data_IF_249536554070
#
_entry.id   IF_249536554070
#
_cell.length_a   1.000
_cell.length_b   1.000
_cell.length_c   1.000
_cell.angle_alpha   90.00
_cell.angle_beta   90.00
_cell.angle_gamma   90.00
#
_symmetry.space_group_name_H-M   'P 1'
#
loop_
_entity.id
_entity.type
_entity.pdbx_description
1 polymer ?
#
# COMPACT_ATOMS: atom_id res chain seq x y z
N UNK A 1 -15.00 5.14 -3.91
CA UNK A 1 -13.90 4.40 -3.14
C UNK A 1 -12.82 4.77 -3.09
N UNK A 2 -11.42 5.17 -2.01
CA UNK A 2 -10.77 5.40 -3.29
C UNK A 2 -9.70 4.87 -4.17
N UNK A 3 -9.39 5.42 -4.74
CA UNK A 3 -8.14 4.69 -6.41
C UNK A 3 -6.81 4.86 -5.81
N UNK A 4 -6.27 4.06 -5.93
CA UNK A 4 -4.67 3.64 -6.06
C UNK A 4 -4.05 4.53 -7.07
N UNK A 5 -4.50 4.63 -8.26
CA UNK A 5 -3.66 5.16 -9.21
C UNK A 5 -4.16 6.39 -8.75
N UNK A 6 -5.55 7.28 -8.13
CA UNK A 6 -5.41 8.44 -8.06
C UNK A 6 -4.83 9.45 -7.42
N UNK A 7 -4.54 8.31 -5.97
CA UNK A 7 -3.47 8.61 -4.76
C UNK A 7 -2.30 8.49 -5.24
N UNK A 8 -1.92 7.41 -6.25
CA UNK A 8 -0.26 7.72 -7.16
C UNK A 8 -0.10 9.01 -7.77
N UNK A 9 -1.50 9.59 -8.36
CA UNK A 9 -1.58 10.98 -9.38
C UNK A 9 -1.46 11.78 -8.25
N UNK A 10 -2.18 12.04 -7.28
CA UNK A 10 -1.98 13.03 -6.34
C UNK A 10 -0.77 13.04 -5.52
N UNK A 11 -0.27 12.08 -5.26
CA UNK A 11 1.05 12.18 -5.04
C UNK A 11 2.06 12.78 -6.09
N UNK A 12 2.24 12.03 -6.94
CA UNK A 12 3.13 13.32 -8.28
C UNK A 12 2.73 14.72 -8.54
N UNK A 13 1.54 14.70 -7.69
CA UNK A 13 1.12 16.27 -8.41
C UNK A 13 1.55 17.33 -6.82
N UNK A 14 1.85 16.41 -5.44
CA UNK A 14 2.67 16.79 -4.86
C UNK A 14 3.55 17.19 -4.69
N UNK A 15 4.57 15.88 -5.17
CA UNK A 15 6.29 16.18 -5.43
C UNK A 15 6.53 17.14 -6.55
N UNK A 16 5.72 17.37 -7.58
CA UNK A 16 6.13 18.03 -8.70
C UNK A 16 7.12 17.13 -9.41
N UNK A 17 7.03 17.93 -10.83
CA UNK A 17 8.72 17.56 -11.96
C UNK A 17 10.02 18.12 -11.39
N UNK A 18 11.07 16.57 -11.11
CA UNK A 18 12.50 17.30 -10.81
C UNK A 18 13.02 18.54 -11.51
N UNK A 19 12.10 18.87 -12.87
CA UNK A 19 12.66 20.31 -13.18
C UNK A 19 11.81 21.53 -12.86
N UNK A 20 11.96 22.31 -12.36
CA UNK A 20 11.39 23.47 -11.48
C UNK A 20 11.48 23.82 -9.79
N UNK A 21 10.85 24.58 -9.97
CA UNK A 21 11.32 25.52 -8.24
C UNK A 21 10.92 23.89 -7.37
N UNK A 22 11.68 23.55 -6.34
CA UNK A 22 11.23 22.69 -5.32
C UNK A 22 9.74 22.91 -4.89
N UNK A 23 9.23 21.69 -4.54
CA UNK A 23 8.12 21.83 -4.09
C UNK A 23 8.19 22.37 -2.18
N UNK A 24 7.01 22.48 -1.52
CA UNK A 24 7.14 23.03 -0.15
C UNK A 24 7.37 21.46 0.47
N UNK A 25 7.93 21.52 1.82
CA UNK A 25 8.07 20.39 2.55
C UNK A 25 7.13 19.49 3.03
N UNK A 26 5.90 20.80 3.31
CA UNK A 26 4.28 19.88 3.18
C UNK A 26 3.84 19.37 2.43
N UNK A 27 4.39 19.68 0.99
CA UNK A 27 4.04 18.71 -0.03
C UNK A 27 4.29 17.47 -0.01
N UNK A 28 5.81 17.59 -0.28
CA UNK A 28 6.74 16.37 0.25
C UNK A 28 6.26 15.21 1.61
N UNK A 29 5.80 15.80 2.34
CA UNK A 29 5.34 14.70 3.64
C UNK A 29 3.90 14.38 3.07
N UNK A 30 3.40 15.17 2.65
CA UNK A 30 2.04 14.84 2.37
C UNK A 30 1.85 13.76 0.78
N UNK A 31 2.77 14.14 -0.14
CA UNK A 31 3.02 12.91 -1.05
C UNK A 31 3.45 11.63 -0.81
N UNK A 32 4.66 11.41 0.62
CA UNK A 32 5.00 10.52 0.92
C UNK A 32 3.64 9.36 1.55
N UNK A 33 2.83 10.45 2.51
CA UNK A 33 1.70 9.65 3.15
C UNK A 33 0.84 9.36 2.09
N UNK A 34 0.41 9.48 0.77
CA UNK A 34 -0.29 9.79 -0.20
C UNK A 34 0.32 8.73 -0.85
N UNK A 35 1.27 8.40 -0.88
CA UNK A 35 2.29 7.18 -1.76
C UNK A 35 2.11 5.81 -0.82
N UNK A 36 1.98 6.48 0.49
CA UNK A 36 1.59 4.68 1.56
C UNK A 36 0.52 4.35 1.21
N UNK A 37 -0.73 5.61 1.29
CA UNK A 37 -1.70 5.18 1.24
C UNK A 37 -2.25 4.61 -0.17
N UNK A 38 -1.71 4.88 -0.59
CA UNK A 38 -2.05 3.71 -2.24
C UNK A 38 -1.78 2.50 -2.04
N UNK A 39 -0.60 2.19 -1.83
CA UNK A 39 -0.31 0.91 -1.56
C UNK A 39 -1.18 0.03 -0.17
N UNK A 40 -1.61 0.86 0.86
CA UNK A 40 -2.93 -0.11 1.93
C UNK A 40 -3.77 -0.21 0.82
N UNK A 41 -4.55 1.05 0.26
CA UNK A 41 -5.92 0.85 -0.36
C UNK A 41 -5.60 -0.02 -1.13
N UNK A 42 -4.46 -0.31 -1.71
CA UNK A 42 -4.49 -0.96 -3.01
C UNK A 42 -4.64 -2.81 -2.61
N UNK A 43 -4.07 -3.35 -1.23
CA UNK A 43 -3.88 -4.18 -0.27
C UNK A 43 -5.68 -4.25 0.08
N UNK A 44 -6.17 -3.27 0.41
CA UNK A 44 -7.27 -3.32 1.39
C UNK A 44 -8.58 -3.75 0.30
N UNK A 45 -7.85 -2.97 -0.77
CA UNK A 45 -9.38 -3.23 -2.23
C UNK A 45 -9.29 -5.02 -2.58
N UNK A 46 -7.74 -5.22 -3.04
CA UNK A 46 -7.95 -6.57 -2.92
C UNK A 46 -8.19 -7.94 -2.10
N UNK A 47 -7.99 -7.53 -0.47
CA UNK A 47 -8.44 -8.17 1.05
C UNK A 47 -10.48 -8.73 0.21
N UNK A 48 -11.32 -7.26 0.22
CA UNK A 48 -12.46 -7.05 0.10
C UNK A 48 -12.95 -7.53 -1.39
N UNK A 49 -12.17 -7.74 -2.42
CA UNK A 49 -12.52 -8.12 -3.79
C UNK A 49 -12.22 -9.81 -3.45
N UNK A 50 -11.29 -10.26 -3.03
CA UNK A 50 -11.13 -11.82 -2.96
C UNK A 50 -11.63 -12.30 -1.96
N UNK A 51 -12.16 -11.62 -0.95
CA UNK A 51 -13.39 -13.00 0.14
C UNK A 51 -14.45 -12.44 -0.26
N UNK A 52 -14.94 -11.48 -0.85
CA UNK A 52 -16.47 -10.93 -1.29
C UNK A 52 -16.87 -11.07 -2.61
N UNK A 53 -15.82 -11.04 -3.34
CA UNK A 53 -15.90 -10.55 -4.82
C UNK A 53 -15.68 -9.34 -5.60
N UNK A 54 -15.88 -8.68 -6.70
CA UNK A 54 -15.59 -7.95 -7.37
C UNK A 54 -16.87 -7.13 -8.05
N UNK A 55 -17.91 -7.95 -7.84
CA UNK A 55 -18.60 -7.25 -9.15
C UNK A 55 -19.57 -6.11 -8.36
N UNK A 56 -19.77 -5.22 -8.63
CA UNK A 56 -20.18 -3.43 -8.25
C UNK A 56 -21.49 -3.67 -7.30
N UNK A 57 -22.24 -5.02 -7.58
CA UNK A 57 -23.15 -4.86 -6.57
C UNK A 57 -22.79 -5.39 -5.11
N UNK A 58 -21.67 -6.47 -4.96
CA UNK A 58 -21.16 -7.09 -3.50
C UNK A 58 -19.88 -5.34 -2.80
N UNK A 59 -19.84 -4.57 -4.47
CA UNK A 59 -18.71 -2.98 -3.59
C UNK A 59 -19.73 -2.25 -2.94
N UNK A 60 -21.05 -2.46 -2.90
CA UNK A 60 -22.04 -1.65 -2.18
C UNK A 60 -22.70 -2.37 -0.88
N UNK A 61 -22.26 -3.78 -0.49
CA UNK A 61 -22.70 -4.32 0.59
C UNK A 61 -22.09 -4.21 1.83
N UNK A 62 -22.54 -4.51 2.95
CA UNK A 62 -21.58 -4.48 4.59
C UNK A 62 -20.41 -4.98 4.54
N UNK A 63 -20.61 -6.63 3.98
CA UNK A 63 -19.47 -7.28 4.00
C UNK A 63 -18.31 -6.98 3.49
N UNK A 64 -18.40 -6.64 1.63
CA UNK A 64 -17.22 -6.03 1.39
C UNK A 64 -16.63 -4.78 2.01
N UNK A 65 -17.32 -3.70 2.77
CA UNK A 65 -16.95 -2.51 3.14
C UNK A 65 -16.12 -2.93 4.45
N UNK A 66 -16.72 -3.97 5.24
CA UNK A 66 -16.15 -4.55 6.38
C UNK A 66 -14.94 -5.42 6.01
N UNK A 67 -14.48 -6.47 5.11
CA UNK A 67 -13.16 -6.46 4.84
C UNK A 67 -12.30 -5.65 3.84
N UNK A 68 -12.71 -4.47 3.36
CA UNK A 68 -11.72 -3.47 2.98
C UNK A 68 -11.48 -2.63 4.57
N UNK A 69 -12.08 -2.35 5.11
CA UNK A 69 -11.68 -1.56 6.50
C UNK A 69 -11.21 -2.81 7.53
N UNK A 70 -10.96 -4.05 7.60
CA UNK A 70 -10.94 -4.95 8.29
C UNK A 70 -8.97 -5.19 8.25
N UNK A 71 -8.41 -4.24 7.17
CA UNK A 71 -6.75 -4.74 7.38
C UNK A 71 -6.46 -3.37 8.04
N UNK A 72 -5.46 -3.71 9.03
CA UNK A 72 -4.76 -3.38 9.87
C UNK A 72 -3.18 -2.91 9.66
N UNK A 73 -2.84 -1.51 9.95
CA UNK A 73 -1.52 -1.19 9.93
C UNK A 73 -0.26 -1.82 10.42
N UNK A 74 -0.53 -2.24 11.93
CA UNK A 74 0.21 -2.82 12.78
C UNK A 74 0.35 -4.57 12.57
N UNK A 75 -1.20 -5.17 12.10
CA UNK A 75 -0.81 -6.31 11.70
C UNK A 75 -0.45 -6.67 10.57
N UNK A 76 -0.49 -5.87 9.81
CA UNK A 76 0.19 -5.95 8.03
C UNK A 76 1.62 -5.68 8.11
N UNK A 77 2.30 -4.81 8.95
CA UNK A 77 3.44 -4.70 9.31
C UNK A 77 3.98 -5.83 10.15
N UNK A 78 3.80 -6.58 11.04
CA UNK A 78 3.78 -7.80 11.61
C UNK A 78 3.90 -9.11 10.67
N UNK A 79 3.19 -9.23 9.64
CA UNK A 79 2.77 -10.39 8.81
C UNK A 79 3.97 -10.16 7.85
N UNK A 80 4.09 -8.82 6.61
CA UNK A 80 5.26 -9.04 6.20
C UNK A 80 6.69 -8.28 6.69
N UNK A 81 6.99 -8.11 8.02
CA UNK A 81 7.85 -8.88 8.79
C UNK A 81 8.57 -9.92 8.69
N UNK A 82 7.37 -10.77 8.72
CA UNK A 82 7.91 -12.47 8.82
C UNK A 82 8.34 -13.03 7.96
N UNK A 83 9.52 -12.89 7.75
CA UNK A 83 10.64 -13.00 6.07
C UNK A 83 10.40 -14.18 5.76
N UNK A 84 10.37 -15.27 7.17
CA UNK A 84 9.99 -17.13 6.46
C UNK A 84 8.60 -16.91 6.04
N UNK A 85 8.13 -16.54 6.15
CA UNK A 85 6.18 -16.67 5.59
C UNK A 85 6.07 -15.88 4.41
N UNK A 86 6.86 -14.67 4.59
CA UNK A 86 7.00 -13.83 2.86
C UNK A 86 7.73 -15.14 2.04
N UNK A 87 8.43 -15.21 2.26
CA UNK A 87 9.65 -16.28 1.29
C UNK A 87 8.71 -17.45 0.51
N UNK A 88 7.05 -17.84 1.03
CA UNK A 88 6.36 -18.85 0.46
C UNK A 88 5.55 -17.92 -0.71
N UNK A 89 5.59 -16.77 -0.45
CA UNK A 89 4.68 -16.35 -1.85
C UNK A 89 5.24 -16.00 -2.76
N UNK A 90 4.69 -15.73 -4.32
CA UNK A 90 5.01 -15.56 -5.34
C UNK A 90 6.11 -13.90 -5.12
N UNK A 91 7.11 -13.57 -6.17
CA UNK A 91 8.04 -12.48 -6.04
C UNK A 91 7.18 -11.08 -6.23
N UNK A 92 6.01 -10.80 -6.49
CA UNK A 92 5.71 -9.77 -6.87
C UNK A 92 4.67 -9.30 -5.15
N UNK A 93 4.40 -10.15 -4.47
CA UNK A 93 4.03 -10.55 -3.34
C UNK A 93 4.58 -9.77 -2.12
N UNK A 94 6.02 -10.74 -2.58
CA UNK A 94 6.42 -10.42 -1.76
C UNK A 94 7.36 -8.58 -1.71
N UNK A 95 7.69 -8.49 -3.03
CA UNK A 95 7.98 -7.05 -3.43
C UNK A 95 7.15 -5.73 -2.84
N UNK A 96 5.57 -6.31 -2.94
CA UNK A 96 4.48 -5.51 -2.28
C UNK A 96 4.97 -5.34 -1.01
N UNK A 97 5.00 -6.71 -0.20
CA UNK A 97 5.16 -6.57 1.43
C UNK A 97 6.13 -6.11 1.49
N UNK A 98 7.78 -5.98 1.31
CA UNK A 98 9.02 -4.85 1.08
C UNK A 98 8.48 -3.59 1.28
N UNK A 99 7.40 -3.17 -0.23
CA UNK A 99 7.08 -1.60 -0.34
C UNK A 99 6.34 -1.17 1.02
N UNK A 100 5.25 -2.05 1.63
CA UNK A 100 4.74 -1.35 2.80
C UNK A 100 5.95 -1.21 3.87
N UNK A 101 6.68 -2.79 3.89
CA UNK A 101 7.53 -2.28 5.50
C UNK A 101 8.55 -0.75 5.55
N UNK A 102 8.76 -0.85 4.17
CA UNK A 102 10.09 0.63 3.88
C UNK A 102 8.94 1.53 3.88
N UNK A 103 7.83 1.82 3.59
CA UNK A 103 7.13 2.98 3.28
C UNK A 103 6.09 3.25 5.15
N UNK A 104 6.04 2.21 5.44
CA UNK A 104 5.10 2.84 6.84
C UNK A 104 6.05 3.76 7.24
N UNK A 105 7.18 3.24 7.77
CA UNK A 105 7.91 4.24 8.77
C UNK A 105 8.41 5.44 8.52
N UNK A 106 8.30 5.55 7.25
CA UNK A 106 8.70 6.77 6.33
C UNK A 106 7.32 7.79 6.57
N UNK A 107 6.31 6.75 6.25
CA UNK A 107 4.68 7.67 6.74
C UNK A 107 4.51 8.19 7.45
N UNK A 108 4.66 7.52 9.04
CA UNK A 108 4.97 8.14 9.87
C UNK A 108 5.52 8.94 10.51
N UNK A 109 6.78 9.06 9.99
CA UNK A 109 7.99 10.08 9.93
C UNK A 109 7.48 11.44 9.33
N UNK A 110 7.29 11.24 8.35
CA UNK A 110 6.33 11.91 7.37
C UNK A 110 5.32 13.23 7.77
N UNK A 111 4.75 12.50 8.41
CA UNK A 111 3.50 12.79 9.04
C UNK A 111 3.66 13.78 10.60
N UNK A 112 4.29 12.88 11.50
CA UNK A 112 4.81 13.06 12.83
C UNK A 112 6.28 13.69 13.48
N UNK A 113 7.18 13.71 12.77
CA UNK A 113 8.54 13.86 13.24
C UNK A 113 8.11 15.75 12.45
N UNK A 114 8.45 16.52 13.63
CA UNK A 114 8.45 18.02 12.73
C UNK A 114 10.18 18.04 12.22
N UNK A 115 11.00 17.81 12.95
CA UNK A 115 12.22 17.62 12.37
C UNK A 115 12.99 17.17 10.77
N UNK A 116 12.03 16.19 9.95
CA UNK A 116 12.18 15.62 8.89
C UNK A 116 12.21 16.64 7.76
N UNK A 117 13.12 16.38 7.04
CA UNK A 117 13.62 17.41 5.42
C UNK A 117 13.46 15.81 4.64
N UNK A 118 12.63 16.22 3.61
CA UNK A 118 12.72 15.10 2.65
C UNK A 118 12.97 15.88 1.70
N UNK A 119 13.70 14.34 0.71
CA UNK A 119 14.03 15.38 -0.72
C UNK A 119 13.13 14.77 -1.54
N UNK A 120 13.48 15.66 -2.46
CA UNK A 120 11.96 15.70 -3.64
C UNK A 120 12.47 14.03 -4.44
N UNK A 121 13.87 14.02 -4.65
CA UNK A 121 13.97 12.81 -5.88
C UNK A 121 14.03 11.78 -5.29
N UNK A 122 14.02 11.56 -3.71
CA UNK A 122 13.93 10.08 -3.14
C UNK A 122 11.96 10.14 -2.95
N UNK A 123 11.30 11.58 -2.85
CA UNK A 123 9.74 11.41 -2.72
C UNK A 123 9.42 10.48 -4.42
N UNK A 124 9.76 11.25 -5.09
CA UNK A 124 9.71 10.62 -6.90
C UNK A 124 9.89 8.74 -7.01
N UNK A 125 11.02 8.82 -6.82
CA UNK A 125 11.39 7.33 -6.50
C UNK A 125 10.48 6.55 -5.65
N UNK A 126 10.37 6.77 -4.92
CA UNK A 126 9.14 6.48 -3.78
C UNK A 126 8.05 6.13 -4.27
N UNK A 127 7.33 6.63 -5.32
CA UNK A 127 5.91 7.29 -5.85
C UNK A 127 6.35 6.27 -6.45
N UNK A 128 7.34 5.93 -8.16
CA UNK A 128 7.45 5.43 -9.04
C UNK A 128 7.71 3.89 -8.55
N UNK A 129 8.41 3.53 -7.76
CA UNK A 129 8.56 2.13 -7.41
C UNK A 129 7.24 1.59 -6.80
N UNK A 130 6.64 2.44 -6.41
CA UNK A 130 4.99 1.58 -5.38
C UNK A 130 3.98 1.79 -6.29
N UNK A 131 4.25 2.80 -7.44
CA UNK A 131 2.82 2.31 -9.01
C UNK A 131 3.37 1.12 -9.44
N UNK A 132 5.42 0.77 -9.45
CA UNK A 132 4.82 -0.29 -10.10
C UNK A 132 5.19 -1.75 -9.22
N UNK A 133 4.90 -1.64 -7.72
CA UNK A 133 4.51 -2.87 -7.15
C UNK A 133 3.07 -2.97 -7.35
N UNK A 134 2.29 -1.89 -7.17
CA UNK A 134 1.09 -2.11 -7.11
C UNK A 134 0.53 -2.65 -8.35
N UNK A 135 0.92 -2.41 -9.56
CA UNK A 135 0.96 -2.89 -10.55
C UNK A 135 1.59 -4.63 -10.93
N UNK A 136 2.22 -4.71 -10.74
CA UNK A 136 3.02 -6.26 -10.36
C UNK A 136 2.13 -6.81 -9.46
N UNK A 137 1.85 -6.45 -8.27
CA UNK A 137 1.03 -6.86 -7.58
C UNK A 137 -0.59 -7.65 -8.01
N UNK A 138 -1.11 -6.50 -8.78
CA UNK A 138 -2.53 -7.20 -9.29
C UNK A 138 -2.49 -7.93 -10.46
N UNK A 139 -1.52 -7.98 -11.26
CA UNK A 139 -0.93 -8.90 -12.11
C UNK A 139 -0.59 -10.55 -11.57
N UNK A 140 -0.49 -10.52 -10.09
CA UNK A 140 -0.01 -11.72 -9.44
C UNK A 140 -1.29 -12.87 -10.04
N UNK A 141 -0.98 -14.45 -9.31
CA UNK A 141 -2.25 -14.71 -9.96
C UNK A 141 -3.34 -14.75 -8.84
N UNK A 142 -4.42 -14.96 -8.76
CA UNK A 142 -5.53 -14.70 -8.05
C UNK A 142 -5.57 -15.82 -6.43
N UNK A 143 -5.52 -16.72 -6.95
CA UNK A 143 -5.09 -17.94 -6.04
C UNK A 143 -4.20 -17.37 -4.66
N UNK A 144 -2.94 -16.65 -5.33
CA UNK A 144 -1.77 -15.86 -4.52
C UNK A 144 -2.36 -14.61 -3.56
N UNK A 145 -2.84 -14.40 -4.00
CA UNK A 145 -3.20 -12.84 -3.77
C UNK A 145 -4.43 -12.83 -3.39
N UNK A 146 -5.64 -14.35 -3.22
CA UNK A 146 -5.94 -14.33 -2.20
C UNK A 146 -5.64 -15.07 -0.97
N UNK A 147 -4.45 -16.03 -1.27
CA UNK A 147 -3.55 -16.57 -0.07
C UNK A 147 -3.08 -15.14 0.97
N UNK A 148 -2.65 -14.31 0.16
CA UNK A 148 -2.12 -13.30 0.84
C UNK A 148 -3.63 -12.27 1.63
N UNK A 149 -4.46 -12.00 0.86
CA UNK A 149 -5.23 -11.61 1.65
C UNK A 149 -6.31 -12.21 3.14
N UNK A 150 -6.01 -13.72 3.01
CA UNK A 150 -5.86 -14.67 4.01
C UNK A 150 -5.14 -14.15 4.93
N UNK A 151 -4.22 -14.60 4.91
CA UNK A 151 -3.01 -14.23 5.67
C UNK A 151 -3.09 -13.08 6.28
N UNK A 152 -3.18 -11.51 6.04
CA UNK A 152 -2.69 -10.47 6.13
C UNK A 152 -3.93 -10.17 6.94
N UNK A 153 -5.26 -10.35 6.58
CA UNK A 153 -6.90 -10.12 7.90
C UNK A 153 -6.54 -11.11 8.77
N UNK A 154 -6.82 -13.00 8.54
CA UNK A 154 -7.07 -13.74 9.70
C UNK A 154 -5.89 -13.60 10.49
N UNK A 155 -6.45 -13.85 11.63
CA UNK A 155 -5.24 -14.78 12.78
C UNK A 155 -4.60 -15.50 12.27
N UNK A 156 -3.51 -16.39 12.47
CA UNK A 156 -3.02 -17.68 12.24
C UNK A 156 -4.09 -18.43 13.47
N UNK A 157 -4.25 -19.55 12.68
CA UNK A 157 -4.44 -21.15 13.41
C UNK A 157 -3.54 -22.07 13.35
N UNK A 158 -2.75 -22.01 14.54
CA UNK A 158 -2.03 -24.12 14.85
C UNK A 158 -1.66 -24.35 13.76
N UNK A 159 -0.52 -24.10 13.15
CA UNK A 159 -0.86 -25.80 11.74
C UNK A 159 0.49 -26.71 12.53
#
# INVERSE_FOLDING_TARGET
MVSPNDLIATARELAGDLVGPPPRQTNLRRAVSTTYYALFHCLAENCADMLVGTEAINRRESAWLQAYRALQHGALKARCDNTGRMRTFPAEIRRLGEQLLYLQPRRERADYDPSITLERSVVIRDIEETELRIHEFRQAPERDRRAFAVYVLMPLRNQ
#
